data_IF_754860812015
#
_entry.id   IF_754860812015
#
_cell.length_a   1.000
_cell.length_b   1.000
_cell.length_c   1.000
_cell.angle_alpha   90.00
_cell.angle_beta   90.00
_cell.angle_gamma   90.00
#
_symmetry.space_group_name_H-M   'P 1'
#
loop_
_entity.id
_entity.type
_entity.pdbx_description
1 polymer ?
#
# COMPACT_ATOMS: atom_id res chain seq x y z
N UNK A 1 -1.31 -45.28 12.84
CA UNK A 1 -2.86 -45.02 12.92
C UNK A 1 -1.93 -42.98 14.22
N UNK A 2 -2.23 -42.33 13.32
CA UNK A 2 -1.39 -41.01 13.67
C UNK A 2 -2.31 -39.83 13.51
N UNK A 3 -3.27 -39.91 15.01
CA UNK A 3 -4.22 -38.76 15.56
C UNK A 3 -3.36 -37.41 15.39
N UNK A 4 -3.09 -36.47 14.54
CA UNK A 4 -3.20 -35.10 14.24
C UNK A 4 -4.06 -34.16 15.01
N UNK A 5 -4.09 -33.83 16.19
CA UNK A 5 -5.29 -32.97 16.87
C UNK A 5 -4.60 -31.52 16.47
N UNK A 6 -5.18 -30.48 15.73
CA UNK A 6 -4.90 -29.54 15.28
C UNK A 6 -5.99 -28.50 16.74
N UNK A 7 -5.61 -27.90 17.28
CA UNK A 7 -5.75 -26.76 18.34
C UNK A 7 -6.05 -26.11 17.33
N UNK A 8 -7.28 -25.37 17.42
CA UNK A 8 -7.49 -23.90 17.14
C UNK A 8 -7.73 -23.31 17.83
N UNK A 9 -7.50 -22.07 17.76
CA UNK A 9 -7.61 -21.22 18.96
C UNK A 9 -8.32 -19.89 18.68
N UNK A 10 -9.51 -19.28 18.99
CA UNK A 10 -10.59 -18.07 18.38
C UNK A 10 -9.39 -16.87 18.18
N UNK A 11 -9.58 -16.06 17.21
CA UNK A 11 -8.75 -14.85 17.25
C UNK A 11 -8.63 -14.09 17.82
N UNK A 12 -7.84 -13.65 18.94
CA UNK A 12 -7.53 -12.49 19.61
C UNK A 12 -6.98 -11.36 18.73
N UNK A 13 -8.01 -10.47 19.20
CA UNK A 13 -7.68 -9.25 18.56
C UNK A 13 -6.21 -8.71 17.59
N UNK A 14 -6.13 -8.39 16.90
CA UNK A 14 -4.54 -7.40 16.78
C UNK A 14 -3.90 -6.38 17.29
N UNK A 15 -3.02 -6.44 18.13
CA UNK A 15 -1.79 -5.10 18.49
C UNK A 15 -1.83 -4.09 16.86
N UNK A 16 -2.27 -2.90 17.29
CA UNK A 16 -2.14 -1.79 16.18
C UNK A 16 -1.18 -1.62 15.39
N UNK A 17 -0.57 -2.66 14.68
CA UNK A 17 0.21 -2.61 13.61
C UNK A 17 0.38 -2.75 12.44
N UNK A 18 -0.20 -1.32 11.68
CA UNK A 18 -0.81 -1.23 10.68
C UNK A 18 -0.48 -1.41 9.23
N UNK A 19 -0.58 -2.97 9.07
CA UNK A 19 -0.42 -3.47 7.99
C UNK A 19 -1.10 -2.97 6.96
N UNK A 20 -0.25 -1.61 5.92
CA UNK A 20 -0.87 -1.64 4.55
C UNK A 20 -0.44 -2.35 3.54
N UNK A 21 -1.37 -3.30 3.75
CA UNK A 21 -1.33 -3.94 2.69
C UNK A 21 -2.17 -3.81 1.02
N UNK A 22 -1.22 -3.42 0.03
CA UNK A 22 -1.49 -3.10 -1.22
C UNK A 22 -1.35 -4.78 -2.00
N UNK A 23 -2.45 -4.70 -2.70
CA UNK A 23 -2.83 -5.94 -3.76
C UNK A 23 -3.47 -5.56 -5.16
N UNK A 24 -3.10 -5.63 -6.32
CA UNK A 24 -3.46 -7.00 -6.86
C UNK A 24 -4.71 -5.64 -8.17
N UNK A 25 -4.52 -5.96 -9.10
CA UNK A 25 -5.84 -6.18 -10.79
C UNK A 25 -6.34 -6.60 -10.72
N UNK A 26 -7.79 -7.00 -10.03
CA UNK A 26 -8.84 -7.77 -9.86
C UNK A 26 -9.36 -8.22 -11.23
N UNK A 27 -9.03 -9.32 -12.13
CA UNK A 27 -9.84 -9.48 -13.40
C UNK A 27 -11.08 -10.21 -13.53
N UNK A 28 -12.15 -9.44 -13.78
CA UNK A 28 -13.22 -10.40 -14.14
C UNK A 28 -13.90 -11.54 -13.44
N UNK A 29 -15.31 -11.59 -13.49
CA UNK A 29 -16.00 -12.54 -13.17
C UNK A 29 -16.68 -12.46 -12.01
N UNK A 30 -15.41 -12.46 -10.88
CA UNK A 30 -15.36 -13.61 -9.24
C UNK A 30 -14.82 -12.33 -8.78
N UNK A 31 -14.79 -10.90 -9.22
CA UNK A 31 -13.97 -9.77 -7.95
C UNK A 31 -14.62 -9.94 -6.83
N UNK A 32 -16.06 -10.17 -6.34
CA UNK A 32 -16.31 -10.43 -5.14
C UNK A 32 -16.09 -11.41 -4.18
N UNK A 33 -15.48 -12.45 -5.11
CA UNK A 33 -15.81 -13.77 -4.56
C UNK A 33 -14.01 -13.59 -3.74
N UNK A 34 -13.18 -12.97 -4.65
CA UNK A 34 -11.75 -12.69 -4.22
C UNK A 34 -11.69 -11.57 -3.22
N UNK A 35 -12.38 -10.49 -3.12
CA UNK A 35 -12.77 -9.66 -2.11
C UNK A 35 -13.52 -10.03 -1.08
N UNK A 36 -14.02 -11.32 -0.84
CA UNK A 36 -14.51 -11.81 -0.10
C UNK A 36 -13.46 -12.63 0.84
N UNK A 37 -12.80 -13.23 -0.03
CA UNK A 37 -11.68 -14.05 0.45
C UNK A 37 -10.72 -13.27 1.09
N UNK A 38 -10.18 -12.46 0.17
CA UNK A 38 -9.13 -10.97 1.11
C UNK A 38 -9.47 -10.49 2.02
N UNK A 39 -10.80 -9.97 2.38
CA UNK A 39 -11.54 -9.62 3.73
C UNK A 39 -11.53 -10.41 4.69
N UNK A 40 -12.05 -11.47 4.58
CA UNK A 40 -11.97 -12.70 5.19
C UNK A 40 -10.27 -12.70 6.17
N UNK A 41 -9.25 -12.90 5.26
CA UNK A 41 -8.05 -12.92 5.67
C UNK A 41 -7.13 -11.94 5.85
N UNK A 42 -7.41 -11.00 6.32
CA UNK A 42 -7.40 -9.45 6.55
C UNK A 42 -8.33 -8.65 7.78
N UNK A 43 -9.21 -9.60 8.13
CA UNK A 43 -10.19 -9.29 9.03
C UNK A 43 -9.11 -8.52 10.42
N UNK A 44 -10.22 -7.46 10.68
CA UNK A 44 -9.29 -6.91 12.27
C UNK A 44 -8.14 -6.18 11.72
N UNK A 45 -7.32 -5.99 10.92
CA UNK A 45 -6.47 -5.13 10.79
C UNK A 45 -6.91 -3.70 9.20
N UNK A 46 -5.79 -2.38 9.08
CA UNK A 46 -6.05 -1.31 8.71
C UNK A 46 -5.55 -1.76 7.29
N UNK A 47 -6.63 -1.74 6.49
CA UNK A 47 -5.83 -1.36 4.73
C UNK A 47 -6.81 -0.75 4.28
N UNK A 48 -5.60 -0.43 3.02
CA UNK A 48 -6.27 0.26 2.08
C UNK A 48 -6.05 -0.62 0.43
N UNK A 49 -6.71 -0.23 -0.25
CA UNK A 49 -6.96 -1.51 -1.42
C UNK A 49 -7.55 -0.15 -2.65
N UNK A 50 -6.36 -0.61 -3.98
CA UNK A 50 -6.68 0.60 -4.79
C UNK A 50 -6.95 -0.83 -5.89
N UNK A 51 -7.70 -0.16 -6.71
CA UNK A 51 -7.89 -1.93 -8.02
C UNK A 51 -8.94 -0.89 -9.10
N UNK A 52 -8.86 -1.87 -10.50
CA UNK A 52 -9.09 -1.54 -11.59
C UNK A 52 -10.99 -2.45 -11.54
N UNK A 53 -11.54 -1.77 -11.03
CA UNK A 53 -12.82 -2.41 -10.93
C UNK A 53 -13.94 -2.82 -12.34
N UNK A 54 -13.87 -1.68 -12.81
CA UNK A 54 -14.49 -2.01 -14.21
C UNK A 54 -16.04 -1.71 -13.76
N UNK A 55 -16.67 -0.99 -12.54
CA UNK A 55 -17.99 -1.03 -12.50
C UNK A 55 -18.63 0.23 -12.19
N UNK A 56 -20.30 0.26 -13.06
CA UNK A 56 -20.52 1.92 -13.03
C UNK A 56 -21.47 2.23 -12.24
N UNK A 57 -21.08 3.35 -11.21
CA UNK A 57 -22.18 3.20 -10.09
C UNK A 57 -21.52 5.20 -10.13
N UNK A 58 -23.35 5.71 -10.04
CA UNK A 58 -23.07 7.06 -9.68
C UNK A 58 -22.39 7.62 -8.08
N UNK A 59 -22.15 6.55 -7.21
CA UNK A 59 -21.61 6.60 -6.08
C UNK A 59 -20.15 6.99 -6.53
N UNK A 60 -19.54 7.03 -7.57
CA UNK A 60 -18.10 7.39 -8.01
C UNK A 60 -18.00 8.07 -9.00
N UNK A 61 -19.19 8.62 -9.80
CA UNK A 61 -19.15 9.38 -10.79
C UNK A 61 -20.26 9.38 -12.12
N UNK A 62 -19.96 7.75 -12.08
CA UNK A 62 -20.73 7.50 -13.55
C UNK A 62 -22.14 8.07 -13.54
N UNK A 63 -22.82 8.46 -14.92
CA UNK A 63 -24.12 8.45 -14.90
C UNK A 63 -25.25 7.92 -14.75
N UNK A 64 -24.80 5.97 -15.24
CA UNK A 64 -25.96 5.12 -14.84
C UNK A 64 -25.26 3.85 -13.94
N UNK A 65 -25.98 3.29 -13.17
CA UNK A 65 -25.06 1.92 -12.85
C UNK A 65 -25.19 0.79 -13.62
N UNK A 66 -24.05 -0.15 -13.61
CA UNK A 66 -24.21 -1.82 -14.33
C UNK A 66 -24.50 -2.27 -13.14
N UNK A 67 -24.68 -3.87 -13.17
CA UNK A 67 -24.84 -4.80 -12.57
C UNK A 67 -23.84 -4.91 -11.67
N UNK A 68 -22.30 -5.06 -12.32
CA UNK A 68 -21.22 -4.79 -10.96
C UNK A 68 -21.15 -3.97 -10.32
N UNK A 69 -21.45 -2.36 -10.37
CA UNK A 69 -21.60 -1.29 -10.07
C UNK A 69 -22.55 -1.62 -8.52
N UNK A 70 -23.89 -2.18 -8.79
CA UNK A 70 -24.50 -2.61 -7.92
C UNK A 70 -23.95 -3.67 -6.81
N UNK A 71 -23.56 -4.52 -7.69
CA UNK A 71 -23.20 -5.91 -6.59
C UNK A 71 -21.80 -4.85 -5.24
N UNK A 72 -20.98 -4.44 -6.57
CA UNK A 72 -20.41 -3.70 -5.51
C UNK A 72 -20.25 -2.88 -4.86
N UNK A 73 -21.14 -1.99 -4.19
CA UNK A 73 -22.06 -1.08 -3.86
C UNK A 73 -22.56 -1.63 -2.57
N UNK A 74 -23.62 -2.79 -2.91
CA UNK A 74 -23.77 -3.71 -1.89
C UNK A 74 -22.96 -3.91 -0.95
N UNK A 75 -21.51 -4.80 -1.80
CA UNK A 75 -20.61 -5.30 -1.02
C UNK A 75 -19.90 -4.20 0.16
N UNK A 76 -19.61 -3.34 -0.58
CA UNK A 76 -19.03 -1.76 0.12
C UNK A 76 -19.60 -1.55 1.74
N UNK A 77 -21.14 -1.65 1.01
CA UNK A 77 -22.14 -1.23 2.35
C UNK A 77 -22.37 -2.23 3.39
N UNK A 78 -21.75 -3.73 2.62
CA UNK A 78 -22.68 -5.17 3.75
C UNK A 78 -21.11 -4.67 5.10
N UNK A 79 -19.98 -4.79 4.32
CA UNK A 79 -18.39 -4.75 4.93
C UNK A 79 -18.25 -3.50 5.64
N UNK A 80 -18.78 -2.54 5.55
CA UNK A 80 -18.59 -0.96 6.14
C UNK A 80 -17.25 -0.58 5.48
N UNK A 81 -17.27 -1.04 4.34
CA UNK A 81 -16.05 -0.27 3.68
C UNK A 81 -16.31 1.35 3.44
N UNK A 82 -14.85 2.01 3.12
CA UNK A 82 -15.17 3.57 3.15
C UNK A 82 -14.31 3.40 1.48
N UNK A 83 -14.99 4.25 1.09
CA UNK A 83 -14.34 4.50 -0.05
C UNK A 83 -13.35 5.81 -0.17
N UNK A 84 -12.70 5.90 -0.60
CA UNK A 84 -11.65 7.61 -1.30
C UNK A 84 -12.13 8.26 -2.38
N UNK A 85 -13.06 7.39 -3.15
CA UNK A 85 -13.42 8.42 -4.28
C UNK A 85 -14.95 8.80 -4.06
N UNK A 86 -15.07 9.94 -4.67
CA UNK A 86 -16.57 11.05 -4.43
C UNK A 86 -16.91 10.71 -5.91
N UNK A 87 -18.22 11.27 -5.95
CA UNK A 87 -18.91 11.40 -7.12
C UNK A 87 -18.37 12.41 -7.96
N UNK A 88 -17.95 13.49 -7.10
CA UNK A 88 -17.56 14.75 -7.66
C UNK A 88 -15.84 14.51 -8.19
N UNK A 89 -14.97 13.37 -7.69
CA UNK A 89 -13.66 12.96 -8.38
C UNK A 89 -13.87 13.18 -10.04
N UNK A 90 -12.72 13.44 -10.17
CA UNK A 90 -12.14 13.78 -12.23
C UNK A 90 -12.37 12.03 -12.23
N UNK A 91 -12.55 12.28 -13.74
CA UNK A 91 -12.07 10.62 -14.25
C UNK A 91 -11.01 10.17 -13.98
N UNK A 92 -11.02 8.89 -13.97
CA UNK A 92 -9.54 7.91 -14.00
C UNK A 92 -9.20 7.35 -14.83
N UNK A 93 -10.21 7.38 -15.87
CA UNK A 93 -10.42 6.88 -17.55
C UNK A 93 -10.36 8.12 -18.70
N UNK A 94 -9.69 8.45 -19.48
CA UNK A 94 -10.15 9.36 -20.61
C UNK A 94 -9.33 8.42 -22.04
N UNK A 95 -10.42 7.99 -22.63
CA UNK A 95 -9.89 7.78 -24.52
C UNK A 95 -11.07 8.73 -24.75
N UNK A 96 -10.14 9.36 -26.13
CA UNK A 96 -11.23 10.24 -27.25
C UNK A 96 -12.22 10.83 -26.05
N UNK A 97 -13.07 10.99 -26.78
CA UNK A 97 -14.48 11.64 -25.86
C UNK A 97 -14.89 10.64 -24.90
N UNK A 98 -14.32 9.86 -24.29
CA UNK A 98 -15.09 8.98 -23.57
C UNK A 98 -14.20 8.97 -22.18
N UNK A 99 -14.94 9.29 -20.84
CA UNK A 99 -14.58 9.14 -19.42
C UNK A 99 -14.52 8.34 -18.96
N UNK A 100 -14.63 8.00 -17.77
CA UNK A 100 -14.91 7.31 -16.83
C UNK A 100 -13.83 6.86 -15.70
N UNK A 101 -14.48 6.11 -14.46
CA UNK A 101 -14.15 6.06 -13.19
C UNK A 101 -14.00 4.05 -12.95
N UNK A 102 -13.47 3.76 -13.46
CA UNK A 102 -13.31 2.44 -13.50
C UNK A 102 -11.92 2.07 -12.34
N UNK A 103 -11.45 2.51 -11.97
CA UNK A 103 -10.50 2.46 -10.85
C UNK A 103 -10.94 3.36 -9.68
N UNK A 104 -10.88 2.25 -8.25
CA UNK A 104 -11.53 2.88 -7.18
C UNK A 104 -10.32 2.24 -5.76
N UNK A 105 -10.78 3.21 -4.64
CA UNK A 105 -9.91 2.72 -3.83
C UNK A 105 -10.55 3.31 -2.90
N UNK A 106 -10.89 2.01 -1.65
CA UNK A 106 -11.12 1.56 -0.61
C UNK A 106 -10.52 1.09 0.59
N UNK A 107 -11.05 1.90 1.89
CA UNK A 107 -10.41 1.75 3.30
C UNK A 107 -11.30 1.06 4.19
N UNK A 108 -10.44 0.68 4.92
CA UNK A 108 -11.35 -0.14 5.87
C UNK A 108 -12.02 0.12 7.18
N UNK A 109 -11.41 1.32 7.28
CA UNK A 109 -11.49 2.16 8.53
C UNK A 109 -12.02 3.62 8.81
N UNK A 110 -12.63 4.45 9.19
CA UNK A 110 -12.83 5.43 9.03
C UNK A 110 -11.74 6.76 9.55
N UNK A 111 -10.72 5.95 10.10
CA UNK A 111 -9.47 6.74 10.75
C UNK A 111 -8.87 6.48 9.98
N UNK A 112 -8.31 5.45 8.99
CA UNK A 112 -7.86 5.30 7.72
C UNK A 112 -7.86 5.94 6.64
N UNK A 113 -9.52 6.48 6.43
CA UNK A 113 -10.00 7.32 5.61
C UNK A 113 -9.45 9.02 5.90
N UNK A 114 -9.85 9.03 7.26
CA UNK A 114 -9.74 10.61 7.63
C UNK A 114 -8.31 11.07 7.26
N UNK A 115 -7.10 10.17 7.43
CA UNK A 115 -5.71 10.85 7.18
C UNK A 115 -5.34 10.42 5.89
N UNK A 116 -6.33 10.10 4.60
CA UNK A 116 -6.13 9.66 3.69
C UNK A 116 -6.45 10.71 2.82
N UNK A 117 -5.51 11.67 1.72
CA UNK A 117 -5.67 12.41 0.48
C UNK A 117 -6.12 11.37 -0.88
N UNK A 118 -6.76 11.57 -1.37
CA UNK A 118 -6.81 11.51 -2.29
C UNK A 118 -7.14 12.17 -4.17
N UNK A 119 -6.23 12.10 -4.87
CA UNK A 119 -6.36 12.66 -6.01
C UNK A 119 -6.42 12.12 -7.00
N UNK A 120 -6.54 12.74 -8.42
CA UNK A 120 -5.95 12.26 -9.62
C UNK A 120 -5.16 13.19 -10.92
N UNK A 121 -4.12 12.92 -10.69
CA UNK A 121 -3.00 13.75 -11.54
C UNK A 121 -3.49 13.56 -12.96
N UNK A 122 -3.47 15.10 -13.11
CA UNK A 122 -3.45 15.76 -14.22
C UNK A 122 -2.72 15.50 -15.01
N UNK A 123 -1.15 14.84 -14.85
CA UNK A 123 0.16 14.62 -15.70
C UNK A 123 -0.34 14.21 -16.88
N UNK A 124 -0.05 14.20 -17.89
CA UNK A 124 0.14 14.03 -19.34
C UNK A 124 0.91 12.74 -19.40
N UNK A 125 -0.07 11.88 -19.27
CA UNK A 125 0.83 10.07 -19.61
C UNK A 125 -0.21 10.02 -21.00
N UNK A 126 1.02 8.54 -21.55
CA UNK A 126 0.48 8.19 -22.72
C UNK A 126 -0.30 6.86 -22.40
N UNK A 127 -1.12 6.56 -21.56
CA UNK A 127 -1.94 5.66 -21.20
C UNK A 127 -3.14 6.39 -21.34
N UNK A 128 -4.81 5.85 -21.46
CA UNK A 128 -5.80 6.08 -21.21
C UNK A 128 -6.55 6.36 -19.54
N UNK A 129 -5.33 5.33 -18.89
CA UNK A 129 -5.50 5.73 -17.62
C UNK A 129 -5.00 6.70 -16.64
N UNK A 130 -5.38 7.76 -16.10
CA UNK A 130 -5.12 8.68 -15.55
C UNK A 130 -4.76 8.19 -14.16
N UNK A 131 -3.71 8.83 -13.77
CA UNK A 131 -2.75 8.43 -12.08
C UNK A 131 -3.33 9.00 -11.18
N UNK A 132 -3.82 8.00 -10.22
CA UNK A 132 -4.49 8.13 -8.92
C UNK A 132 -3.21 8.27 -7.76
N UNK A 133 -3.35 9.11 -7.50
CA UNK A 133 -2.53 9.77 -6.25
C UNK A 133 -3.05 9.64 -4.51
N UNK A 134 -2.24 8.76 -4.02
CA UNK A 134 -2.71 8.24 -2.11
C UNK A 134 -1.85 9.20 -1.73
N UNK A 135 -2.25 9.93 -0.58
CA UNK A 135 -1.38 10.50 0.48
C UNK A 135 -1.76 10.16 2.28
N UNK A 136 -1.19 9.34 2.47
CA UNK A 136 -1.06 8.71 3.66
C UNK A 136 -0.64 9.78 4.96
N UNK A 137 -0.97 10.76 5.59
CA UNK A 137 -0.73 11.16 6.76
C UNK A 137 -0.90 10.64 7.95
N UNK A 138 0.43 10.19 7.91
CA UNK A 138 0.71 9.08 9.36
C UNK A 138 2.25 8.73 9.79
N UNK A 139 2.27 9.60 10.80
CA UNK A 139 3.46 9.07 11.40
C UNK A 139 3.84 8.19 11.83
N UNK A 140 3.87 7.41 10.92
CA UNK A 140 4.59 6.02 10.54
C UNK A 140 5.96 6.17 10.34
N UNK A 141 6.74 6.50 11.02
CA UNK A 141 8.44 6.89 11.05
C UNK A 141 9.00 5.52 10.46
N UNK A 142 8.46 4.49 10.11
CA UNK A 142 9.20 3.61 9.86
C UNK A 142 8.50 2.69 8.26
N UNK A 143 9.05 3.17 7.29
CA UNK A 143 9.39 2.96 6.21
C UNK A 143 9.93 1.42 6.29
N UNK A 144 10.11 0.95 7.38
CA UNK A 144 11.29 -0.50 7.27
C UNK A 144 10.65 -1.54 8.10
N UNK A 145 10.78 -2.54 7.60
CA UNK A 145 10.59 -3.95 8.02
C UNK A 145 12.04 -4.29 8.90
N UNK A 146 12.03 -4.46 10.07
CA UNK A 146 13.19 -4.70 11.44
C UNK A 146 13.12 -6.08 11.58
N UNK A 147 13.96 -6.83 10.82
CA UNK A 147 13.79 -8.20 10.98
C UNK A 147 15.46 -8.67 11.70
N UNK A 148 15.16 -9.32 13.08
CA UNK A 148 16.62 -10.20 13.63
C UNK A 148 17.37 -11.07 12.67
N UNK A 149 18.15 -10.85 12.67
CA UNK A 149 19.05 -11.99 11.49
C UNK A 149 19.58 -13.29 12.72
N UNK A 150 18.46 -13.51 12.79
CA UNK A 150 18.70 -15.04 13.77
C UNK A 150 19.20 -16.38 12.84
N UNK A 151 19.59 -16.46 10.94
CA UNK A 151 20.18 -17.25 10.60
C UNK A 151 21.57 -16.83 10.99
N UNK A 152 22.24 -15.59 11.54
CA UNK A 152 23.52 -15.42 12.02
C UNK A 152 24.17 -16.00 12.59
N UNK A 153 23.18 -17.35 13.54
CA UNK A 153 23.61 -17.63 14.98
C UNK A 153 23.51 -16.91 15.94
N UNK A 154 23.73 -17.01 17.40
CA UNK A 154 23.24 -16.57 18.59
C UNK A 154 22.37 -16.86 19.43
N UNK A 155 21.62 -17.91 18.73
CA UNK A 155 20.92 -19.23 19.30
C UNK A 155 21.10 -19.40 20.95
N UNK A 156 22.25 -19.85 21.07
CA UNK A 156 22.81 -20.83 22.91
C UNK A 156 22.99 -19.23 23.80
N UNK A 157 23.26 -17.65 23.23
CA UNK A 157 22.84 -16.86 23.79
C UNK A 157 21.80 -16.43 23.88
N UNK A 158 20.42 -16.20 23.44
CA UNK A 158 19.11 -16.14 23.40
C UNK A 158 18.93 -17.17 24.26
N UNK A 159 19.04 -18.18 24.35
CA UNK A 159 18.72 -19.56 25.26
C UNK A 159 19.53 -19.33 26.51
N UNK A 160 20.36 -19.03 26.85
CA UNK A 160 20.95 -18.96 28.11
C UNK A 160 20.54 -17.25 28.52
N UNK A 161 20.28 -16.52 27.98
CA UNK A 161 19.83 -14.88 29.03
C UNK A 161 18.02 -15.24 28.72
N UNK A 162 17.29 -16.07 28.17
CA UNK A 162 15.87 -16.18 28.35
C UNK A 162 15.51 -16.99 29.13
N UNK A 163 16.99 -18.58 29.81
CA UNK A 163 16.25 -18.89 30.25
C UNK A 163 16.27 -18.55 32.14
N UNK A 164 16.75 -17.72 32.19
CA UNK A 164 16.70 -16.75 33.80
C UNK A 164 15.25 -16.28 33.24
N UNK A 165 14.31 -15.79 32.65
CA UNK A 165 13.35 -15.48 32.54
C UNK A 165 12.13 -16.14 32.21
N UNK A 166 12.18 -17.57 32.01
CA UNK A 166 11.29 -18.57 31.85
C UNK A 166 10.52 -18.85 33.50
N UNK A 167 11.25 -18.52 34.56
CA UNK A 167 10.38 -19.32 35.24
C UNK A 167 9.59 -18.00 36.08
N UNK A 168 9.71 -16.92 35.75
CA UNK A 168 9.09 -15.75 35.84
C UNK A 168 7.84 -15.78 35.02
N UNK A 169 8.00 -16.19 34.10
CA UNK A 169 6.87 -15.96 32.49
C UNK A 169 5.96 -17.69 32.92
N UNK A 170 6.67 -18.70 33.62
CA UNK A 170 5.67 -19.70 33.89
C UNK A 170 4.97 -19.39 34.85
N UNK A 171 5.39 -18.79 36.12
CA UNK A 171 4.13 -18.30 37.40
C UNK A 171 3.40 -17.34 36.57
N UNK A 172 3.30 -16.31 36.06
CA UNK A 172 2.75 -15.47 35.35
C UNK A 172 1.68 -16.14 34.84
N UNK A 173 1.93 -17.09 34.09
CA UNK A 173 0.68 -18.23 33.08
C UNK A 173 -0.18 -19.09 34.26
N UNK A 174 0.80 -19.40 35.13
CA UNK A 174 -0.14 -20.14 36.41
C UNK A 174 -0.98 -19.36 37.11
N UNK A 175 -0.76 -17.98 37.38
CA UNK A 175 -1.60 -16.70 37.94
C UNK A 175 -2.52 -16.16 37.76
N UNK A 176 -2.53 -16.13 36.05
CA UNK A 176 -3.24 -15.74 34.76
C UNK A 176 -4.95 -16.85 35.54
N UNK A 177 -6.03 -16.13 35.53
CA UNK A 177 -6.99 -16.70 35.79
C UNK A 177 -8.63 -16.16 35.11
N UNK A 178 -8.07 -14.91 34.13
CA UNK A 178 -9.26 -14.32 33.08
C UNK A 178 -8.79 -14.15 32.02
N UNK A 179 -9.31 -14.13 30.88
CA UNK A 179 -8.99 -13.86 29.64
C UNK A 179 -8.51 -12.37 29.61
N UNK A 180 -8.15 -11.13 30.21
CA UNK A 180 -7.69 -9.77 30.45
C UNK A 180 -6.00 -10.42 30.67
N UNK A 181 -6.05 -10.84 31.88
CA UNK A 181 -4.35 -11.49 32.34
C UNK A 181 -3.86 -12.69 31.58
N UNK A 182 -5.07 -13.15 30.73
CA UNK A 182 -4.11 -14.39 29.87
C UNK A 182 -3.38 -13.22 28.61
N UNK A 183 -4.21 -11.97 28.11
CA UNK A 183 -4.10 -10.95 27.50
C UNK A 183 -2.78 -10.61 27.32
N UNK A 184 -2.36 -10.02 28.71
CA UNK A 184 -1.59 -9.58 29.17
C UNK A 184 -0.09 -10.02 29.58
N UNK A 185 -0.25 -11.14 30.22
CA UNK A 185 0.48 -12.60 29.81
C UNK A 185 1.36 -12.56 29.06
N UNK A 186 0.43 -12.73 27.73
CA UNK A 186 0.81 -12.94 26.31
C UNK A 186 1.51 -11.78 26.12
N UNK A 187 1.29 -10.76 25.90
CA UNK A 187 2.14 -9.29 25.69
C UNK A 187 3.53 -9.31 26.39
N UNK A 188 3.25 -9.55 27.39
CA UNK A 188 4.46 -9.99 28.94
C UNK A 188 5.36 -10.41 27.67
N UNK A 189 5.23 -12.00 27.60
CA UNK A 189 5.74 -12.92 26.98
C UNK A 189 6.19 -12.81 25.81
N UNK A 190 5.74 -11.53 24.54
CA UNK A 190 6.17 -11.51 23.16
C UNK A 190 7.29 -10.08 23.92
N UNK A 191 6.88 -9.30 24.95
CA UNK A 191 7.80 -8.34 25.13
C UNK A 191 9.11 -8.75 25.51
N UNK A 192 9.21 -9.60 26.29
CA UNK A 192 10.23 -10.53 26.66
C UNK A 192 11.32 -11.61 26.22
N UNK A 193 10.72 -11.73 24.93
CA UNK A 193 10.73 -12.42 23.41
C UNK A 193 11.95 -10.85 23.01
N UNK A 194 10.98 -10.39 22.46
CA UNK A 194 11.78 -8.97 22.03
C UNK A 194 12.74 -8.33 22.17
N UNK A 195 12.80 -7.95 23.85
CA UNK A 195 13.61 -7.20 24.05
C UNK A 195 15.26 -8.43 24.42
N UNK A 196 14.73 -9.63 24.35
CA UNK A 196 16.01 -10.69 24.15
C UNK A 196 16.58 -11.03 22.79
N UNK A 197 15.57 -10.88 21.99
CA UNK A 197 15.98 -10.80 20.41
C UNK A 197 16.82 -9.12 20.36
N UNK A 198 16.43 -8.63 20.72
CA UNK A 198 17.41 -6.99 20.87
C UNK A 198 18.29 -6.95 21.34
N UNK A 199 18.78 -7.85 22.37
CA UNK A 199 20.09 -7.83 23.36
C UNK A 199 20.96 -9.07 21.89
N UNK A 200 20.12 -10.03 21.56
CA UNK A 200 21.51 -10.89 21.08
C UNK A 200 21.62 -10.99 19.92
N UNK A 201 20.44 -10.31 18.65
CA UNK A 201 20.12 -10.51 17.34
C UNK A 201 20.70 -9.00 16.90
N UNK A 202 21.51 -8.85 15.41
CA UNK A 202 21.49 -7.58 15.18
C UNK A 202 20.17 -7.50 14.34
N UNK A 203 19.67 -6.40 13.93
CA UNK A 203 18.43 -5.84 13.13
C UNK A 203 18.57 -5.76 11.92
N UNK A 204 18.34 -6.26 11.14
CA UNK A 204 18.41 -5.32 9.80
C UNK A 204 16.97 -4.99 9.47
N UNK A 205 16.87 -3.41 9.30
CA UNK A 205 15.77 -2.79 8.44
C UNK A 205 15.70 -3.09 7.29
N UNK A 206 14.56 -3.61 6.56
CA UNK A 206 14.92 -3.51 5.04
C UNK A 206 13.45 -2.64 4.71
N UNK A 207 13.73 -1.96 3.87
CA UNK A 207 12.66 -0.80 3.41
C UNK A 207 11.65 -1.58 2.75
N UNK A 208 10.17 -1.63 3.60
CA UNK A 208 9.13 -1.44 2.99
C UNK A 208 8.46 -1.80 1.54
N UNK A 209 9.31 -0.31 0.91
CA UNK A 209 9.11 0.08 0.19
C UNK A 209 10.25 -0.16 -1.04
N UNK A 210 10.37 -1.53 -1.45
CA UNK A 210 12.12 -1.46 -2.26
C UNK A 210 12.23 -0.43 -3.28
N UNK A 211 13.21 -0.06 -3.34
CA UNK A 211 13.38 1.39 -3.96
C UNK A 211 13.00 0.97 -5.45
N UNK A 212 12.18 1.58 -6.29
CA UNK A 212 11.84 1.07 -7.41
C UNK A 212 12.43 1.32 -8.77
N UNK A 213 13.13 -0.05 -9.12
CA UNK A 213 14.18 -0.26 -9.78
C UNK A 213 13.61 0.18 -11.32
N UNK A 214 12.46 -0.39 -11.59
CA UNK A 214 11.77 -0.19 -12.79
C UNK A 214 11.18 1.60 -13.35
N UNK A 215 11.51 2.25 -12.21
CA UNK A 215 11.45 3.94 -12.29
C UNK A 215 13.25 4.54 -12.47
N UNK A 216 13.52 4.34 -13.33
CA UNK A 216 14.88 4.26 -13.59
C UNK A 216 15.36 5.49 -14.82
N UNK A 217 16.49 6.33 -14.50
CA UNK A 217 16.71 7.84 -15.21
C UNK A 217 16.47 7.72 -16.63
N UNK A 218 16.92 5.96 -17.42
CA UNK A 218 16.37 5.99 -19.00
C UNK A 218 15.00 6.01 -19.05
N UNK A 219 14.30 5.40 -18.33
CA UNK A 219 12.66 5.70 -18.49
C UNK A 219 11.83 6.83 -18.14
N UNK A 220 12.96 8.00 -17.17
CA UNK A 220 12.57 9.41 -17.14
C UNK A 220 13.13 10.69 -18.83
N UNK A 221 14.06 9.90 -19.55
CA UNK A 221 14.56 10.66 -20.38
C UNK A 221 13.39 10.27 -21.29
N UNK A 222 13.58 8.84 -21.26
CA UNK A 222 12.14 8.11 -22.42
C UNK A 222 10.82 9.22 -22.18
N UNK A 223 10.06 9.70 -21.17
CA UNK A 223 9.39 10.21 -20.73
C UNK A 223 9.52 11.88 -21.38
N UNK A 224 10.73 12.37 -21.10
CA UNK A 224 11.18 13.97 -21.51
C UNK A 224 11.04 13.67 -23.20
N UNK A 225 11.89 12.58 -23.59
CA UNK A 225 11.95 12.63 -25.25
C UNK A 225 10.15 12.66 -26.49
N UNK A 226 9.66 11.59 -25.00
CA UNK A 226 8.07 11.64 -25.76
C UNK A 226 7.37 12.99 -25.63
N UNK A 227 7.51 13.97 -24.56
CA UNK A 227 6.92 14.76 -23.86
C UNK A 227 7.76 16.06 -25.43
N UNK A 228 9.12 16.22 -25.27
CA UNK A 228 9.65 16.92 -26.80
C UNK A 228 9.25 16.32 -27.90
N UNK A 229 8.79 15.42 -28.37
CA UNK A 229 8.29 15.23 -29.60
C UNK A 229 6.19 15.58 -29.70
N UNK A 230 5.67 15.22 -28.32
CA UNK A 230 4.44 15.90 -28.31
C UNK A 230 4.40 17.29 -28.90
N UNK A 231 5.38 18.10 -28.12
CA UNK A 231 5.36 19.36 -28.01
C UNK A 231 5.41 20.06 -29.91
N UNK A 232 6.82 19.30 -30.03
CA UNK A 232 7.29 19.76 -31.60
C UNK A 232 5.56 19.58 -32.57
N UNK A 233 5.22 18.36 -32.49
CA UNK A 233 3.84 18.20 -33.28
C UNK A 233 2.64 18.89 -32.97
N UNK A 234 2.88 19.54 -31.67
CA UNK A 234 1.81 20.75 -31.81
C UNK A 234 2.20 21.93 -32.12
N UNK A 235 3.52 21.85 -32.46
CA UNK A 235 4.17 23.44 -33.27
C UNK A 235 4.31 23.11 -34.47
N UNK A 236 4.00 22.22 -35.49
CA UNK A 236 3.89 21.25 -36.34
C UNK A 236 2.95 22.02 -37.60
N UNK A 237 3.61 22.42 -39.07
CA UNK A 237 2.35 22.52 -39.74
C UNK A 237 2.36 21.33 -40.79
N UNK A 238 1.04 21.20 -41.59
CA UNK A 238 0.65 19.77 -42.49
C UNK A 238 1.90 18.59 -42.45
N UNK A 239 3.02 18.84 -43.49
CA UNK A 239 3.93 17.31 -43.74
C UNK A 239 4.94 17.13 -42.37
N UNK A 240 5.61 18.15 -41.33
CA UNK A 240 6.16 17.50 -40.24
C UNK A 240 5.13 17.05 -39.56
N UNK A 241 3.81 17.62 -39.63
CA UNK A 241 2.66 16.94 -38.29
C UNK A 241 2.57 15.76 -38.34
N UNK A 242 2.69 15.38 -40.13
CA UNK A 242 2.53 14.11 -40.64
C UNK A 242 3.72 12.90 -39.84
N UNK A 243 4.94 13.36 -40.46
CA UNK A 243 6.38 12.58 -39.81
C UNK A 243 6.25 12.41 -37.98
N UNK A 244 6.12 13.63 -37.08
CA UNK A 244 5.99 13.61 -36.12
C UNK A 244 4.71 12.77 -35.34
N UNK A 245 3.89 12.45 -35.98
CA UNK A 245 2.38 11.31 -35.63
C UNK A 245 2.96 10.61 -35.73
N UNK A 246 3.19 9.87 -37.24
CA UNK A 246 3.78 8.49 -37.28
C UNK A 246 5.15 8.08 -36.21
N UNK A 247 6.30 9.22 -35.85
CA UNK A 247 7.32 9.01 -34.90
C UNK A 247 6.79 8.86 -33.56
N UNK A 248 6.01 9.44 -33.38
CA UNK A 248 5.25 9.33 -31.98
C UNK A 248 4.05 7.99 -31.70
N UNK A 249 3.76 7.65 -32.26
CA UNK A 249 2.83 6.44 -33.00
C UNK A 249 4.17 4.86 -32.55
N UNK A 250 4.95 5.47 -33.44
CA UNK A 250 5.97 3.98 -32.99
C UNK A 250 6.38 4.18 -31.97
N UNK A 251 7.39 4.81 -31.50
CA UNK A 251 7.53 5.12 -30.00
C UNK A 251 6.52 4.70 -29.20
N UNK A 252 5.62 4.94 -28.82
CA UNK A 252 4.28 4.33 -27.80
C UNK A 252 4.27 2.99 -28.28
N UNK A 253 4.13 2.36 -29.24
CA UNK A 253 3.80 0.83 -29.76
C UNK A 253 5.03 0.37 -29.02
N UNK A 254 6.63 0.94 -28.77
CA UNK A 254 7.55 0.17 -28.35
C UNK A 254 7.39 0.62 -27.30
N UNK A 255 7.08 1.47 -26.77
CA UNK A 255 7.32 1.36 -24.82
C UNK A 255 6.00 0.59 -24.70
N UNK A 256 5.06 0.93 -25.01
CA UNK A 256 3.77 -0.40 -24.63
C UNK A 256 4.17 -1.55 -25.01
N UNK A 257 4.59 -2.36 -25.70
CA UNK A 257 5.52 -3.64 -25.70
C UNK A 257 6.12 -4.01 -24.48
N UNK A 258 7.32 -3.02 -24.20
CA UNK A 258 8.29 -3.12 -22.91
C UNK A 258 8.05 -2.64 -21.92
N UNK A 259 6.37 -1.93 -21.77
CA UNK A 259 5.73 -1.48 -20.49
C UNK A 259 4.99 -2.84 -20.57
N UNK A 260 3.72 -3.81 -20.85
CA UNK A 260 4.13 -4.98 -21.15
C UNK A 260 4.34 -6.02 -20.74
N UNK A 261 5.71 -6.41 -20.42
CA UNK A 261 6.28 -6.78 -20.21
C UNK A 261 7.39 -7.03 -19.09
N UNK A 262 7.09 -5.16 -18.56
CA UNK A 262 7.71 -5.50 -17.86
C UNK A 262 6.29 -4.59 -16.49
N UNK A 263 4.95 -4.26 -16.57
CA UNK A 263 3.82 -4.08 -15.84
C UNK A 263 2.79 -6.27 -15.60
N UNK A 264 4.05 -6.62 -15.12
CA UNK A 264 3.27 -7.84 -14.26
C UNK A 264 2.43 -7.55 -12.84
N UNK A 265 2.52 -5.92 -12.61
CA UNK A 265 2.41 -5.32 -11.50
C UNK A 265 1.78 -3.93 -11.92
N UNK A 266 0.69 -3.22 -11.63
CA UNK A 266 0.16 -2.01 -12.02
C UNK A 266 0.83 -0.82 -11.36
N UNK A 267 1.07 0.25 -11.32
CA UNK A 267 1.84 1.47 -11.16
C UNK A 267 0.41 2.29 -10.01
N UNK A 268 1.21 2.11 -8.74
CA UNK A 268 0.29 2.88 -7.85
C UNK A 268 1.88 4.08 -7.49
N UNK A 269 1.55 5.40 -6.95
CA UNK A 269 2.34 6.09 -6.81
C UNK A 269 1.63 6.41 -4.63
N UNK A 270 2.29 6.18 -3.84
CA UNK A 270 2.27 6.23 -2.85
C UNK A 270 3.04 7.33 -1.94
N UNK A 271 2.68 8.98 -1.89
CA UNK A 271 3.51 9.90 -1.28
C UNK A 271 2.69 9.73 -0.05
N UNK A 272 4.21 9.73 1.27
CA UNK A 272 3.88 9.83 2.82
C UNK A 272 4.48 11.44 2.70
N UNK A 273 3.78 12.10 3.30
CA UNK A 273 3.63 13.58 3.54
C UNK A 273 4.28 13.77 4.71
N UNK A 274 5.87 14.08 5.07
CA UNK A 274 6.09 14.19 6.17
C UNK A 274 6.50 15.98 6.77
N UNK A 275 5.33 15.98 7.52
CA UNK A 275 5.48 17.29 8.40
C UNK A 275 6.56 18.05 8.77
N UNK A 276 7.59 18.85 8.59
CA UNK A 276 8.91 19.50 8.99
C UNK A 276 8.42 19.84 10.31
N UNK A 277 9.02 18.93 11.80
CA UNK A 277 9.29 19.13 12.71
C UNK A 277 10.23 20.69 13.39
N UNK A 278 8.93 22.08 12.90
CA UNK A 278 9.80 23.08 13.57
C UNK A 278 9.81 22.92 15.17
N UNK A 279 11.03 22.18 15.46
CA UNK A 279 11.62 22.82 16.73
C UNK A 279 13.16 22.60 17.00
N UNK A 280 13.71 23.65 16.70
CA UNK A 280 15.19 23.56 17.73
C UNK A 280 15.92 25.11 17.19
N UNK A 281 15.51 26.36 17.03
CA UNK A 281 16.01 27.60 17.62
C UNK A 281 17.20 27.33 18.69
N UNK A 282 18.44 26.84 18.43
CA UNK A 282 19.53 26.93 19.33
C UNK A 282 20.24 28.23 19.04
N UNK A 283 20.38 29.01 20.65
CA UNK A 283 20.62 30.31 20.10
C UNK A 283 22.10 29.74 20.46
N UNK A 284 23.26 30.45 19.31
CA UNK A 284 25.24 30.44 19.67
C UNK A 284 24.74 31.61 20.75
N UNK A 285 25.15 31.13 21.91
CA UNK A 285 25.97 32.22 23.08
C UNK A 285 27.67 31.55 22.84
N UNK A 286 28.17 33.02 22.50
CA UNK A 286 29.22 32.96 22.02
C UNK A 286 30.04 34.26 23.15
N UNK A 287 30.39 33.40 24.49
CA UNK A 287 30.88 34.44 25.50
C UNK A 287 32.83 33.61 25.33
N UNK A 288 33.31 35.01 25.18
CA UNK A 288 35.11 34.95 25.15
C UNK A 288 35.54 33.99 26.17
N UNK A 289 36.82 33.32 25.30
CA UNK A 289 38.10 33.82 26.15
C UNK A 289 39.35 34.05 24.92
#
# INVERSE_FOLDING_TARGET
MTISTSFHSPPQKPDARGRVTFYYKLRGGEILEELTDLTTNINGEEYLIGGYFNAQCQRWGYRDEDLRGKQLQEFIAEKHIFLLNSSDSPPTFKHNNRQGWPDLTRVFSHSLAAICEWDVLEEENYSDHIFVKICINSNISSLYFARFKTAHGGHCKFLNLFKSKVQGLRNLISNSSNEEEFSETTRTIQLEIYKTCKQVYKIKCNPLIPNVTWWNRDFQIKKQELKALARRLQKSTDEDRIHYKIVLSKKKKKKSSVQESSQKSPTWIVETAMHPDTSSATELHTGQH
#
